data_IF_867152976351
#
_entry.id   IF_867152976351
#
_cell.length_a   1.000
_cell.length_b   1.000
_cell.length_c   1.000
_cell.angle_alpha   90.00
_cell.angle_beta   90.00
_cell.angle_gamma   90.00
#
_symmetry.space_group_name_H-M   'P 1'
#
loop_
_entity.id
_entity.type
_entity.pdbx_description
1 polymer ?
#
# COMPACT_ATOMS: atom_id res chain seq x y z
N UNK A 1 -45.23 -26.19 -11.65
CA UNK A 1 -44.37 -26.60 -12.26
C UNK A 1 -42.72 -26.57 -10.90
N UNK A 2 -42.61 -27.77 -11.01
CA UNK A 2 -41.56 -28.03 -10.04
C UNK A 2 -40.12 -28.57 -10.40
N UNK A 3 -39.07 -28.50 -9.83
CA UNK A 3 -37.84 -29.09 -9.92
C UNK A 3 -36.50 -28.11 -9.19
N UNK A 4 -36.30 -28.07 -8.34
CA UNK A 4 -35.38 -29.39 -7.13
C UNK A 4 -34.46 -30.52 -7.55
N UNK A 5 -33.08 -30.02 -7.54
CA UNK A 5 -31.70 -30.72 -7.80
C UNK A 5 -31.05 -30.30 -6.02
N UNK A 6 -30.74 -31.64 -5.45
CA UNK A 6 -29.96 -32.05 -4.66
C UNK A 6 -28.89 -32.88 -4.93
N UNK A 7 -27.69 -32.46 -3.68
CA UNK A 7 -27.00 -33.59 -3.07
C UNK A 7 -25.41 -33.19 -3.14
N UNK A 8 -24.91 -32.34 -2.44
CA UNK A 8 -24.08 -33.38 -1.44
C UNK A 8 -22.74 -34.41 -1.97
N UNK A 9 -21.70 -34.45 -1.65
CA UNK A 9 -20.97 -35.61 -0.83
C UNK A 9 -19.97 -35.08 -0.41
N UNK A 10 -19.66 -35.04 1.05
CA UNK A 10 -18.18 -34.72 1.60
C UNK A 10 -17.51 -36.71 1.53
N UNK A 11 -16.29 -36.36 1.21
CA UNK A 11 -15.64 -37.59 1.53
C UNK A 11 -14.17 -37.23 2.03
N UNK A 12 -13.54 -37.48 2.80
CA UNK A 12 -12.13 -37.81 3.97
C UNK A 12 -11.87 -39.51 3.48
N UNK A 13 -10.60 -39.34 3.32
CA UNK A 13 -9.85 -40.76 3.21
C UNK A 13 -8.45 -40.59 3.55
N UNK A 14 -7.98 -40.58 4.97
CA UNK A 14 -6.48 -41.07 5.35
C UNK A 14 -5.92 -42.23 5.07
N UNK A 15 -5.21 -42.41 4.25
CA UNK A 15 -4.63 -44.07 4.46
C UNK A 15 -3.40 -44.32 4.32
N UNK A 16 -2.83 -44.39 5.45
CA UNK A 16 -1.27 -45.45 5.70
C UNK A 16 -0.80 -46.61 4.80
N UNK A 17 0.56 -46.90 4.45
CA UNK A 17 0.91 -47.95 3.79
C UNK A 17 2.06 -48.56 4.33
N UNK A 18 1.75 -49.00 5.59
CA UNK A 18 3.20 -49.87 5.94
C UNK A 18 2.86 -50.89 6.22
N UNK A 19 3.65 -51.80 5.65
CA UNK A 19 4.04 -53.61 6.03
C UNK A 19 5.25 -53.64 5.36
N UNK A 20 6.46 -53.91 5.72
CA UNK A 20 7.19 -55.20 6.24
C UNK A 20 7.26 -56.74 5.51
N UNK A 21 8.64 -56.87 5.79
CA UNK A 21 8.63 -58.24 6.38
C UNK A 21 10.13 -58.78 5.01
N UNK A 22 11.05 -59.67 5.84
CA UNK A 22 11.81 -60.03 6.91
C UNK A 22 13.25 -60.71 5.99
N UNK A 23 14.24 -60.45 6.82
CA UNK A 23 15.22 -61.68 7.07
C UNK A 23 16.37 -61.38 5.56
N UNK A 24 17.86 -61.46 7.03
CA UNK A 24 18.44 -61.97 7.67
C UNK A 24 19.55 -62.92 7.22
N UNK A 25 20.92 -63.21 7.28
CA UNK A 25 21.68 -62.96 7.84
C UNK A 25 23.01 -63.23 8.03
N UNK A 26 24.32 -62.10 8.48
CA UNK A 26 25.66 -62.59 8.89
C UNK A 26 26.73 -62.81 8.30
N UNK A 27 27.33 -61.92 7.54
CA UNK A 27 29.32 -61.96 8.09
C UNK A 27 30.58 -60.78 8.19
N UNK A 28 31.35 -61.31 9.69
CA UNK A 28 31.95 -60.07 9.95
C UNK A 28 33.23 -59.76 9.09
N UNK A 29 33.97 -58.61 9.37
CA UNK A 29 34.42 -57.75 8.47
C UNK A 29 36.14 -57.79 8.71
N UNK A 30 36.41 -57.56 7.44
CA UNK A 30 38.12 -57.60 7.20
C UNK A 30 38.81 -55.96 6.57
N UNK A 31 39.75 -55.16 6.73
CA UNK A 31 39.74 -53.87 6.69
C UNK A 31 40.43 -54.20 5.42
N UNK A 32 40.23 -52.49 4.75
CA UNK A 32 40.94 -52.17 3.28
C UNK A 32 42.13 -52.47 2.42
N UNK A 33 42.27 -52.15 1.16
CA UNK A 33 43.39 -52.09 0.88
C UNK A 33 43.35 -50.02 0.15
N UNK A 34 44.05 -48.80 0.61
CA UNK A 34 44.11 -47.87 0.74
C UNK A 34 44.12 -47.77 -1.01
N UNK A 35 43.77 -47.11 -1.95
CA UNK A 35 44.34 -46.79 -3.60
C UNK A 35 44.07 -44.66 -3.29
N UNK A 36 45.53 -44.55 -3.09
CA UNK A 36 45.59 -43.07 -3.24
C UNK A 36 44.94 -42.34 -4.94
N UNK A 37 44.31 -41.05 -4.56
CA UNK A 37 43.66 -40.56 -5.14
C UNK A 37 44.12 -39.92 -6.74
N UNK A 38 42.94 -40.16 -7.52
CA UNK A 38 43.13 -39.59 -9.20
C UNK A 38 41.55 -39.43 -9.77
N UNK A 39 41.92 -38.19 -10.16
CA UNK A 39 40.39 -37.92 -10.84
C UNK A 39 39.63 -36.65 -9.83
N UNK A 40 39.83 -35.56 -10.22
CA UNK A 40 38.54 -34.50 -9.60
C UNK A 40 38.02 -34.83 -10.69
N UNK A 41 36.65 -34.51 -9.91
CA UNK A 41 35.42 -34.53 -11.10
C UNK A 41 35.44 -32.99 -11.25
N UNK A 42 35.58 -32.82 -12.18
CA UNK A 42 34.78 -31.27 -12.61
C UNK A 42 33.61 -30.95 -11.86
N UNK A 43 33.45 -30.23 -10.48
CA UNK A 43 32.04 -29.56 -10.39
C UNK A 43 32.03 -28.32 -11.36
N UNK A 44 31.26 -28.62 -12.06
CA UNK A 44 30.60 -27.27 -13.24
C UNK A 44 30.13 -26.57 -11.99
N UNK A 45 30.93 -25.15 -12.11
CA UNK A 45 30.46 -24.06 -11.28
C UNK A 45 29.79 -23.28 -11.72
N UNK A 46 28.57 -23.98 -12.15
CA UNK A 46 26.91 -22.78 -12.62
C UNK A 46 27.31 -21.52 -11.97
N UNK A 47 28.30 -20.50 -12.48
CA UNK A 47 27.98 -19.04 -12.88
C UNK A 47 26.70 -18.61 -13.18
N UNK A 48 25.87 -18.71 -11.94
CA UNK A 48 24.31 -18.21 -12.03
C UNK A 48 24.11 -16.38 -12.66
N UNK A 49 23.95 -16.55 -13.92
CA UNK A 49 23.60 -14.65 -14.24
C UNK A 49 22.82 -13.83 -13.46
N UNK A 50 23.49 -13.26 -12.91
CA UNK A 50 22.66 -11.92 -12.34
C UNK A 50 21.75 -10.93 -13.37
N UNK A 51 20.28 -11.37 -13.14
CA UNK A 51 19.24 -11.12 -13.76
C UNK A 51 19.52 -9.88 -13.43
N UNK A 52 19.66 -8.53 -13.57
CA UNK A 52 18.76 -7.35 -12.79
C UNK A 52 17.89 -6.76 -13.71
N UNK A 53 16.39 -7.29 -12.96
CA UNK A 53 15.20 -6.24 -13.32
C UNK A 53 14.92 -4.89 -12.94
N UNK A 54 15.62 -3.91 -13.90
CA UNK A 54 15.47 -2.33 -13.92
C UNK A 54 13.83 -2.76 -13.72
N UNK A 55 13.29 -1.83 -13.16
CA UNK A 55 11.79 -1.65 -12.23
C UNK A 55 11.06 -0.96 -13.49
N UNK A 56 10.08 -1.88 -13.66
CA UNK A 56 9.44 -0.96 -14.82
C UNK A 56 9.12 0.48 -14.69
N UNK A 57 8.69 1.57 -15.43
CA UNK A 57 8.55 3.13 -15.70
C UNK A 57 6.96 2.88 -15.21
N UNK A 58 6.28 2.37 -14.40
CA UNK A 58 5.21 3.02 -13.95
C UNK A 58 4.70 3.95 -13.78
N UNK A 59 3.54 4.36 -14.30
CA UNK A 59 2.52 5.62 -14.50
C UNK A 59 2.31 6.06 -13.53
N UNK A 60 2.59 7.76 -13.32
CA UNK A 60 2.19 8.52 -12.67
C UNK A 60 1.27 8.07 -11.43
N UNK A 61 0.00 7.54 -12.08
CA UNK A 61 -1.60 7.21 -11.56
C UNK A 61 -1.44 6.03 -10.89
N UNK A 62 -0.15 5.11 -11.53
CA UNK A 62 -0.71 3.47 -10.85
C UNK A 62 0.31 3.36 -9.97
N UNK A 63 1.43 4.39 -9.17
CA UNK A 63 2.41 4.72 -8.77
C UNK A 63 2.09 4.87 -7.10
N UNK A 64 1.78 4.13 -6.45
CA UNK A 64 1.52 4.43 -4.69
C UNK A 64 2.35 4.53 -3.69
N UNK A 65 4.00 4.69 -4.72
CA UNK A 65 5.14 5.02 -3.76
C UNK A 65 4.89 6.91 -3.50
N UNK A 66 5.20 7.37 -2.30
CA UNK A 66 4.92 8.72 -2.11
C UNK A 66 5.94 9.56 -2.96
N UNK A 67 7.32 9.05 -3.32
CA UNK A 67 8.72 9.47 -3.66
C UNK A 67 8.86 9.70 -5.12
N UNK A 68 7.65 9.15 -5.59
CA UNK A 68 7.39 9.00 -7.06
C UNK A 68 6.58 10.50 -7.91
N UNK A 69 6.02 10.79 -7.10
CA UNK A 69 5.24 11.92 -7.25
C UNK A 69 5.54 13.69 -6.76
N UNK A 70 6.37 14.34 -7.50
CA UNK A 70 6.53 15.63 -6.90
C UNK A 70 4.95 16.52 -6.35
N UNK A 71 5.43 17.66 -5.30
CA UNK A 71 4.18 18.02 -4.35
C UNK A 71 4.42 19.06 -4.85
N UNK A 72 3.29 19.98 -5.54
CA UNK A 72 3.31 21.55 -6.21
C UNK A 72 2.50 22.22 -4.86
N UNK A 73 1.92 21.65 -4.27
CA UNK A 73 0.81 21.97 -3.35
C UNK A 73 1.17 22.42 -1.77
N UNK A 74 2.14 22.80 -1.47
CA UNK A 74 3.32 22.80 -0.11
C UNK A 74 3.47 23.86 -0.40
N UNK A 75 4.42 24.60 -1.17
CA UNK A 75 5.02 25.65 -0.95
C UNK A 75 4.74 26.58 -2.47
N UNK A 76 3.99 26.15 -3.28
CA UNK A 76 3.81 26.35 -4.93
C UNK A 76 5.58 25.85 -5.93
N UNK A 77 6.02 25.25 -5.71
CA UNK A 77 7.42 24.71 -6.07
C UNK A 77 6.97 23.15 -6.07
N UNK A 78 7.88 22.12 -7.23
CA UNK A 78 7.53 20.77 -7.64
C UNK A 78 9.00 20.10 -6.61
N UNK A 79 8.52 20.03 -5.52
CA UNK A 79 8.96 19.02 -4.37
C UNK A 79 8.60 17.75 -4.19
N UNK A 80 10.36 16.88 -4.16
CA UNK A 80 9.96 16.02 -3.48
C UNK A 80 9.62 15.81 -2.13
N UNK A 81 9.10 14.75 -1.51
CA UNK A 81 8.16 14.39 -0.21
C UNK A 81 9.68 14.25 0.79
N UNK A 82 10.66 14.15 0.61
CA UNK A 82 12.18 14.68 1.42
C UNK A 82 12.38 15.29 1.37
N UNK A 83 11.76 16.45 0.88
CA UNK A 83 13.07 18.16 0.48
C UNK A 83 11.51 19.27 1.10
N UNK A 84 10.50 18.50 1.22
CA UNK A 84 9.12 19.12 2.37
C UNK A 84 9.65 19.44 3.84
N UNK A 85 10.02 20.08 5.05
CA UNK A 85 10.19 19.73 6.03
C UNK A 85 8.84 19.94 6.77
N UNK A 86 7.67 19.65 6.35
CA UNK A 86 6.74 19.55 6.74
C UNK A 86 6.38 18.25 6.36
N UNK A 87 5.11 17.69 7.69
CA UNK A 87 4.41 16.27 7.43
C UNK A 87 3.47 16.43 6.53
N UNK A 88 4.05 15.77 5.54
CA UNK A 88 2.58 15.87 4.00
C UNK A 88 2.41 14.07 3.85
N UNK A 89 1.18 14.10 4.04
CA UNK A 89 0.69 12.58 3.13
C UNK A 89 0.13 12.77 1.48
N UNK A 90 0.84 12.30 0.65
CA UNK A 90 0.15 11.86 -0.52
C UNK A 90 -1.10 11.16 -0.71
N UNK A 91 -1.58 11.10 -1.46
CA UNK A 91 -2.66 9.71 -1.94
C UNK A 91 -2.84 10.10 -2.95
N UNK A 92 -1.82 8.89 -3.33
CA UNK A 92 -2.33 8.98 -5.20
C UNK A 92 -3.47 7.96 -5.73
N UNK A 93 -3.67 7.98 -7.03
CA UNK A 93 -4.80 7.82 -8.08
C UNK A 93 -5.43 6.04 -7.10
N UNK A 94 -4.44 5.21 -7.74
CA UNK A 94 -3.76 3.96 -7.33
C UNK A 94 -4.70 3.80 -6.17
N UNK A 95 -3.98 4.48 -5.06
CA UNK A 95 -4.09 3.87 -3.82
C UNK A 95 -5.65 5.02 -3.37
N UNK A 96 -6.25 6.02 -4.01
CA UNK A 96 -7.52 6.09 -3.65
C UNK A 96 -8.80 5.17 -4.20
N UNK A 97 -8.59 4.50 -5.45
CA UNK A 97 -9.39 3.21 -6.01
C UNK A 97 -9.08 1.86 -5.47
N UNK A 98 -8.04 1.68 -4.96
CA UNK A 98 -7.72 0.50 -4.16
C UNK A 98 -8.07 0.70 -2.81
N UNK A 99 -8.27 1.68 -2.18
CA UNK A 99 -8.73 1.61 -0.49
C UNK A 99 -10.36 2.22 -0.54
N UNK A 100 -11.09 2.24 -1.79
CA UNK A 100 -12.39 2.80 -2.24
C UNK A 100 -12.65 4.41 -1.39
N UNK A 101 -11.72 5.04 -1.26
CA UNK A 101 -11.65 6.73 -0.87
C UNK A 101 -13.19 7.29 -1.85
N UNK A 102 -14.07 7.08 -1.12
CA UNK A 102 -15.17 8.27 -1.72
C UNK A 102 -15.72 9.41 -1.20
N UNK A 103 -15.47 9.18 0.56
CA UNK A 103 -15.98 10.85 1.39
C UNK A 103 -14.41 10.68 1.84
N UNK A 104 -14.59 12.11 2.81
CA UNK A 104 -13.35 12.54 3.55
C UNK A 104 -13.33 12.15 4.76
N UNK A 105 -14.34 11.83 4.86
CA UNK A 105 -14.22 10.65 6.15
C UNK A 105 -13.29 9.58 6.07
N UNK A 106 -12.70 9.06 4.74
CA UNK A 106 -12.33 7.71 4.33
C UNK A 106 -10.81 8.15 4.80
N UNK A 107 -10.46 9.58 4.94
CA UNK A 107 -8.89 9.81 5.09
C UNK A 107 -8.17 9.07 6.65
N UNK A 108 -9.23 9.43 7.13
CA UNK A 108 -8.71 8.08 8.70
C UNK A 108 -8.20 7.03 8.42
N UNK A 109 -8.51 6.24 7.15
CA UNK A 109 -7.97 5.14 7.06
C UNK A 109 -5.95 5.23 6.35
N UNK A 110 -5.91 6.24 6.02
CA UNK A 110 -4.52 6.67 5.47
C UNK A 110 -3.46 8.15 6.11
N UNK A 111 -3.98 8.60 7.11
CA UNK A 111 -3.84 9.74 7.32
C UNK A 111 -4.03 9.90 8.61
N UNK A 112 -2.92 9.98 10.00
CA UNK A 112 -2.94 10.14 11.11
C UNK A 112 -3.15 11.18 11.74
N UNK A 113 -4.27 11.59 12.32
CA UNK A 113 -4.92 12.55 12.90
C UNK A 113 -5.73 13.62 12.09
N UNK A 114 -6.30 12.42 11.28
CA UNK A 114 -7.17 12.72 10.30
C UNK A 114 -8.84 12.26 11.19
N UNK A 115 -9.98 13.17 10.98
CA UNK A 115 -11.23 12.71 11.64
C UNK A 115 -12.31 13.91 11.00
N UNK A 116 -13.42 13.40 10.36
CA UNK A 116 -13.85 14.62 10.05
C UNK A 116 -15.52 14.07 10.41
N UNK A 117 -15.46 15.65 10.81
CA UNK A 117 -17.76 15.97 11.78
C UNK A 117 -18.43 16.05 10.51
N UNK A 118 -19.54 15.99 10.89
CA UNK A 118 -20.71 16.17 9.98
C UNK A 118 -22.07 16.41 10.43
N UNK A 119 -22.77 17.40 10.59
CA UNK A 119 -23.83 17.34 11.31
C UNK A 119 -24.89 17.37 10.24
N UNK A 120 -25.23 17.63 9.05
CA UNK A 120 -25.66 17.31 8.44
C UNK A 120 -25.97 15.64 7.31
N UNK A 121 -24.84 15.10 6.95
CA UNK A 121 -24.17 13.74 6.78
C UNK A 121 -23.14 14.12 5.36
N UNK A 122 -23.20 15.29 4.95
CA UNK A 122 -22.46 15.78 3.92
C UNK A 122 -21.18 16.06 4.18
N UNK A 123 -20.55 16.09 4.77
CA UNK A 123 -19.19 16.56 5.33
C UNK A 123 -18.36 16.68 3.91
N UNK A 124 -17.56 17.82 4.16
CA UNK A 124 -16.73 18.61 2.83
C UNK A 124 -14.90 18.32 3.53
N UNK A 125 -15.09 19.17 4.50
CA UNK A 125 -13.67 19.49 5.21
C UNK A 125 -13.23 18.36 6.14
N UNK A 126 -12.31 17.80 6.24
CA UNK A 126 -11.60 16.98 7.47
C UNK A 126 -11.65 17.78 8.61
N UNK A 127 -11.04 17.31 9.41
CA UNK A 127 -10.58 17.85 11.10
C UNK A 127 -8.67 17.32 11.10
N UNK A 128 -8.04 17.50 11.00
CA UNK A 128 -6.25 17.57 11.42
C UNK A 128 -6.10 17.88 12.37
N UNK A 129 -5.62 17.39 13.01
CA UNK A 129 -5.03 17.85 14.71
C UNK A 129 -5.89 18.33 15.37
N UNK A 130 -7.28 18.01 15.57
CA UNK A 130 -8.37 19.08 16.26
C UNK A 130 -9.36 20.28 15.72
N UNK A 131 -8.83 20.07 14.30
CA UNK A 131 -9.08 21.98 13.68
C UNK A 131 -9.15 21.23 12.11
N UNK A 132 -10.83 22.02 12.19
CA UNK A 132 -11.17 21.71 10.55
C UNK A 132 -10.21 22.37 9.66
N UNK A 133 -9.87 21.51 8.95
CA UNK A 133 -9.07 21.57 7.36
C UNK A 133 -9.24 22.63 6.03
N UNK A 134 -8.64 23.20 5.24
CA UNK A 134 -8.95 24.09 4.40
C UNK A 134 -8.51 23.31 3.29
N UNK A 135 -9.68 23.01 2.38
CA UNK A 135 -9.65 22.23 1.17
C UNK A 135 -9.25 23.00 -0.20
N UNK A 136 -8.27 22.76 -0.56
CA UNK A 136 -7.84 23.61 -2.21
C UNK A 136 -7.99 22.14 -3.65
N UNK A 137 -8.41 23.19 -4.53
CA UNK A 137 -8.58 21.94 -5.43
C UNK A 137 -7.64 23.03 -6.62
N UNK A 138 -7.08 21.89 -6.96
CA UNK A 138 -5.72 22.41 -8.16
C UNK A 138 -5.11 24.59 -7.48
N UNK A 139 -5.02 24.82 -6.27
CA UNK A 139 -4.75 25.61 -5.61
C UNK A 139 -5.65 26.79 -5.19
N UNK A 140 -6.83 26.88 -5.50
CA UNK A 140 -8.19 27.43 -5.28
C UNK A 140 -8.65 26.51 -4.05
N UNK A 141 -8.93 27.33 -3.18
CA UNK A 141 -9.73 27.16 -2.47
C UNK A 141 -11.57 26.54 -2.77
N UNK A 142 -11.79 25.42 -1.98
CA UNK A 142 -13.05 25.68 -2.53
C UNK A 142 -13.91 26.18 -1.43
N UNK A 143 -14.09 26.50 -0.18
CA UNK A 143 -15.03 26.96 0.88
C UNK A 143 -14.78 27.51 2.02
N UNK A 144 -14.81 28.63 2.67
CA UNK A 144 -14.98 28.62 3.93
C UNK A 144 -16.06 28.31 4.29
N UNK A 145 -15.66 27.07 5.04
CA UNK A 145 -16.78 26.29 5.98
C UNK A 145 -16.28 25.74 7.53
N UNK A 146 -16.33 26.61 8.77
CA UNK A 146 -16.23 26.41 9.54
C UNK A 146 -17.19 25.52 10.54
N UNK A 147 -18.16 24.63 9.63
CA UNK A 147 -19.09 23.77 10.64
C UNK A 147 -18.43 22.36 10.19
N UNK A 148 -18.09 21.98 9.05
CA UNK A 148 -17.35 20.75 8.37
C UNK A 148 -18.24 20.48 7.49
N UNK A 149 -19.43 21.25 6.82
CA UNK A 149 -20.32 21.43 6.30
C UNK A 149 -20.19 21.67 4.81
N UNK A 150 -20.46 21.28 3.82
CA UNK A 150 -20.11 22.60 2.65
C UNK A 150 -20.27 21.33 1.35
N UNK A 151 -19.80 22.03 0.26
CA UNK A 151 -20.00 20.76 -1.24
C UNK A 151 -19.40 19.67 -1.01
N UNK A 152 -20.03 18.45 -1.58
CA UNK A 152 -19.70 17.00 -1.43
C UNK A 152 -18.04 17.39 -2.63
N UNK A 153 -17.24 16.82 -2.34
CA UNK A 153 -15.99 16.35 -3.45
C UNK A 153 -16.05 15.14 -3.76
N UNK A 154 -15.98 14.76 -5.28
CA UNK A 154 -16.21 13.61 -6.06
C UNK A 154 -14.33 13.18 -6.07
N UNK A 155 -14.11 12.26 -5.75
CA UNK A 155 -12.90 11.97 -5.45
C UNK A 155 -12.41 11.20 -6.94
N UNK A 156 -13.31 10.72 -7.51
CA UNK A 156 -13.13 10.57 -9.20
C UNK A 156 -12.94 11.11 -9.80
N UNK A 157 -12.51 12.58 -9.60
CA UNK A 157 -12.57 13.95 -10.49
C UNK A 157 -10.72 14.60 -10.29
N UNK A 158 -10.38 13.45 -9.60
CA UNK A 158 -8.66 14.10 -8.62
C UNK A 158 -8.06 12.60 -9.03
N UNK A 159 -6.67 13.13 -9.26
CA UNK A 159 -5.59 12.23 -9.66
C UNK A 159 -4.86 11.41 -8.11
N UNK A 160 -4.45 12.69 -7.54
CA UNK A 160 -3.96 12.67 -6.11
C UNK A 160 -4.70 13.46 -5.28
N UNK A 161 -4.36 13.15 -3.74
CA UNK A 161 -5.02 14.26 -2.80
C UNK A 161 -3.94 14.25 -1.95
N UNK A 162 -3.23 15.42 -1.39
CA UNK A 162 -2.06 15.88 -0.81
C UNK A 162 -2.83 16.63 0.53
N UNK A 163 -2.48 15.33 1.96
CA UNK A 163 -2.51 16.31 3.06
C UNK A 163 -1.88 16.82 3.82
N UNK A 164 -1.36 18.27 4.04
CA UNK A 164 -1.01 19.13 5.29
C UNK A 164 -1.29 18.68 6.39
N UNK A 165 0.10 19.00 7.37
CA UNK A 165 -0.37 19.19 8.85
C UNK A 165 0.21 19.81 9.38
N UNK A 166 -0.36 21.02 9.90
CA UNK A 166 -0.08 22.06 10.47
C UNK A 166 -0.57 23.91 10.01
N UNK A 167 0.08 24.78 10.19
CA UNK A 167 -0.20 26.37 9.67
C UNK A 167 0.22 25.91 8.49
N UNK A 168 -0.82 26.85 7.52
CA UNK A 168 -0.78 27.34 5.93
C UNK A 168 0.32 27.50 5.69
N UNK A 169 1.01 27.43 4.03
CA UNK A 169 2.09 28.30 3.84
C UNK A 169 1.44 29.88 3.43
N UNK A 170 2.67 30.67 3.25
CA UNK A 170 2.10 31.75 2.85
C UNK A 170 1.55 32.00 1.18
N UNK A 171 1.44 30.76 0.34
CA UNK A 171 1.12 30.63 -0.57
C UNK A 171 -0.76 30.33 -0.67
N UNK A 172 -0.95 30.04 0.70
CA UNK A 172 -2.74 29.70 0.96
C UNK A 172 -3.30 30.58 1.46
N UNK A 173 -2.85 32.02 1.93
CA UNK A 173 -2.99 33.14 2.51
C UNK A 173 -3.75 32.68 4.37
N UNK A 174 -4.83 33.48 4.41
CA UNK A 174 -5.21 33.16 5.80
C UNK A 174 -5.96 31.91 5.77
N UNK A 175 -5.90 30.80 6.53
CA UNK A 175 -6.90 29.62 6.92
C UNK A 175 -7.40 29.87 8.07
N UNK A 176 -8.56 28.88 8.01
CA UNK A 176 -9.69 28.51 9.45
C UNK A 176 -9.15 28.26 10.51
N UNK A 177 -9.29 29.42 11.25
CA UNK A 177 -8.95 29.60 12.89
C UNK A 177 -7.52 29.30 12.85
N UNK A 178 -6.26 29.48 12.00
CA UNK A 178 -5.18 29.19 11.87
C UNK A 178 -4.70 30.83 11.86
N UNK A 179 -4.19 31.41 12.76
CA UNK A 179 -3.62 32.89 12.43
C UNK A 179 -4.54 34.14 12.94
N UNK A 180 -5.08 34.93 14.01
CA UNK A 180 -5.68 36.17 14.63
C UNK A 180 -6.94 35.94 14.37
#
# INVERSE_FOLDING_TARGET
>A
MTKRFKGVLSFSLLCSFCATGLAQVITPPEPAPERTPAGQGTSSEQEMQQVVVTGANIPINEAIVPTVRPISGVYGLDLNVMEIPRNVTIISRAQLDDISVLDVRDFTKLTTSSFTTTNFGAPSNPSIRGQIADVFINGMREGLTSNGNGMPIDFNAFDSVDILKGPPGVVYGASNYVGG
#
